data_IF_304413970902
#
_entry.id   IF_304413970902
#
_cell.length_a   1.000
_cell.length_b   1.000
_cell.length_c   1.000
_cell.angle_alpha   90.00
_cell.angle_beta   90.00
_cell.angle_gamma   90.00
#
_symmetry.space_group_name_H-M   'P 1'
#
loop_
_entity.id
_entity.type
_entity.pdbx_description
1 polymer ?
#
# COMPACT_ATOMS: atom_id res chain seq x y z
N UNK A 1 -17.67 -34.32 -79.50
CA UNK A 1 -17.11 -33.26 -78.81
C UNK A 1 -16.84 -33.21 -77.81
N UNK A 2 -15.91 -31.86 -77.84
CA UNK A 2 -14.83 -31.65 -76.44
C UNK A 2 -15.37 -31.05 -75.31
N UNK A 3 -16.29 -31.31 -74.19
CA UNK A 3 -16.52 -30.41 -73.26
C UNK A 3 -15.35 -30.21 -72.60
N UNK A 4 -15.73 -28.96 -72.58
CA UNK A 4 -14.45 -27.64 -71.96
C UNK A 4 -15.15 -27.83 -70.52
N UNK A 5 -14.35 -28.68 -69.79
CA UNK A 5 -14.51 -28.48 -68.26
C UNK A 5 -14.23 -27.03 -67.42
N UNK A 6 -14.61 -26.96 -66.63
CA UNK A 6 -15.05 -25.80 -66.53
C UNK A 6 -14.22 -25.47 -65.06
N UNK A 7 -13.15 -24.94 -64.63
CA UNK A 7 -11.58 -24.80 -63.25
C UNK A 7 -11.91 -24.25 -62.60
N UNK A 8 -11.79 -23.62 -61.41
CA UNK A 8 -11.54 -22.26 -61.08
C UNK A 8 -12.14 -23.06 -59.23
N UNK A 9 -11.69 -22.09 -58.41
CA UNK A 9 -12.16 -22.81 -56.91
C UNK A 9 -13.53 -23.52 -56.61
N UNK A 10 -13.64 -24.54 -56.20
CA UNK A 10 -14.62 -25.36 -55.55
C UNK A 10 -15.22 -25.28 -53.87
N UNK A 11 -14.29 -24.50 -53.06
CA UNK A 11 -15.16 -24.75 -52.01
C UNK A 11 -15.04 -23.49 -51.37
N UNK A 12 -16.42 -23.32 -50.97
CA UNK A 12 -17.64 -22.62 -50.35
C UNK A 12 -17.06 -21.84 -49.54
N UNK A 13 -15.89 -21.73 -48.48
CA UNK A 13 -15.89 -20.58 -47.88
C UNK A 13 -14.72 -19.94 -48.33
N UNK A 14 -13.63 -20.08 -49.36
CA UNK A 14 -13.55 -19.42 -50.27
C UNK A 14 -13.84 -18.09 -50.34
N UNK A 15 -13.53 -16.76 -50.83
CA UNK A 15 -13.67 -15.70 -51.33
C UNK A 15 -14.03 -15.47 -52.68
N UNK A 16 -13.48 -16.33 -53.59
CA UNK A 16 -13.46 -16.57 -54.92
C UNK A 16 -14.22 -17.54 -55.44
N UNK A 17 -15.06 -18.35 -54.80
CA UNK A 17 -15.89 -19.32 -54.81
C UNK A 17 -16.51 -19.60 -56.26
N UNK A 18 -16.47 -20.56 -57.08
CA UNK A 18 -17.01 -20.31 -58.42
C UNK A 18 -18.20 -21.69 -58.44
N UNK A 19 -19.30 -21.52 -58.23
CA UNK A 19 -20.33 -22.58 -58.75
C UNK A 19 -20.12 -23.03 -59.52
N UNK A 20 -20.23 -22.43 -60.46
CA UNK A 20 -19.51 -23.35 -62.24
C UNK A 20 -18.36 -24.00 -62.62
N UNK A 21 -17.64 -24.20 -61.14
CA UNK A 21 -16.61 -24.78 -61.18
C UNK A 21 -16.34 -26.51 -61.27
N UNK A 22 -16.37 -27.52 -62.00
CA UNK A 22 -16.26 -28.71 -61.98
C UNK A 22 -14.96 -29.30 -61.71
N UNK A 23 -14.04 -28.26 -61.78
CA UNK A 23 -12.85 -29.26 -61.29
C UNK A 23 -12.26 -27.99 -61.00
N UNK A 24 -12.09 -28.18 -59.13
CA UNK A 24 -10.96 -27.30 -58.57
C UNK A 24 -9.07 -27.23 -59.35
N UNK A 25 -8.62 -25.88 -59.64
CA UNK A 25 -7.81 -25.67 -60.21
C UNK A 25 -6.49 -24.76 -59.57
N UNK A 26 -6.90 -24.69 -58.16
CA UNK A 26 -5.74 -24.66 -56.86
C UNK A 26 -6.26 -22.95 -56.62
N UNK A 27 -6.79 -22.26 -56.64
CA UNK A 27 -6.89 -21.00 -57.26
C UNK A 27 -8.12 -19.97 -55.93
N UNK A 28 -8.34 -21.09 -54.66
CA UNK A 28 -9.37 -20.64 -53.67
C UNK A 28 -8.19 -19.84 -53.26
N UNK A 29 -8.72 -18.43 -52.82
CA UNK A 29 -8.22 -17.43 -51.48
C UNK A 29 -9.01 -17.60 -50.48
N UNK A 30 -8.60 -17.27 -49.68
CA UNK A 30 -9.30 -17.34 -48.43
C UNK A 30 -9.40 -16.36 -47.65
N UNK A 31 -10.20 -15.61 -46.69
CA UNK A 31 -10.13 -14.53 -45.92
C UNK A 31 -9.21 -14.63 -44.81
N UNK A 32 -8.02 -13.58 -44.86
CA UNK A 32 -7.26 -13.70 -43.60
C UNK A 32 -7.77 -13.93 -42.39
N UNK A 33 -7.29 -14.13 -41.48
CA UNK A 33 -7.85 -14.56 -39.91
C UNK A 33 -7.64 -12.59 -39.31
N UNK A 34 -9.13 -12.54 -39.08
CA UNK A 34 -9.13 -11.17 -37.75
C UNK A 34 -7.47 -10.76 -37.24
N UNK A 35 -6.87 -9.97 -37.10
CA UNK A 35 -5.99 -9.76 -36.76
C UNK A 35 -6.21 -9.57 -34.86
N UNK A 36 -5.51 -10.58 -34.28
CA UNK A 36 -5.80 -10.20 -32.65
C UNK A 36 -4.75 -9.38 -31.73
N UNK A 37 -5.12 -8.15 -31.34
CA UNK A 37 -4.31 -7.26 -30.71
C UNK A 37 -3.91 -7.60 -29.47
N UNK A 38 -2.64 -7.19 -29.55
CA UNK A 38 -2.24 -7.52 -27.84
C UNK A 38 0.39 -7.36 -28.00
N UNK A 39 0.38 -7.52 -26.72
CA UNK A 39 1.62 -7.54 -26.73
C UNK A 39 2.27 -8.99 -27.55
N UNK A 40 3.12 -8.88 -28.26
CA UNK A 40 3.90 -10.06 -29.11
C UNK A 40 4.75 -10.33 -29.04
N UNK A 41 5.59 -9.43 -27.86
CA UNK A 41 7.05 -9.50 -27.00
C UNK A 41 7.00 -10.88 -26.09
N UNK A 42 7.93 -11.94 -26.06
CA UNK A 42 7.90 -12.84 -25.43
C UNK A 42 8.48 -12.51 -24.22
N UNK A 43 9.26 -11.26 -24.36
CA UNK A 43 10.43 -10.68 -23.04
C UNK A 43 9.37 -9.54 -22.39
N UNK A 44 8.09 -9.57 -22.19
CA UNK A 44 7.04 -8.73 -21.83
C UNK A 44 6.23 -9.64 -20.96
N UNK A 45 5.98 -9.00 -19.80
CA UNK A 45 4.96 -9.67 -18.83
C UNK A 45 3.32 -9.60 -18.99
N UNK A 46 3.43 -9.06 -20.03
CA UNK A 46 2.02 -9.33 -20.41
C UNK A 46 1.98 -9.83 -22.21
N UNK A 47 2.86 -10.19 -22.22
CA UNK A 47 2.92 -11.29 -23.75
C UNK A 47 1.28 -12.16 -24.04
N UNK A 48 1.06 -12.40 -24.85
CA UNK A 48 -0.15 -12.82 -25.46
C UNK A 48 0.28 -13.42 -26.49
N UNK A 49 0.28 -14.96 -26.06
CA UNK A 49 0.99 -16.10 -27.35
C UNK A 49 -0.15 -16.10 -28.82
N UNK A 50 -1.88 -15.65 -28.57
CA UNK A 50 -2.11 -15.48 -29.24
C UNK A 50 -2.17 -14.24 -30.21
N UNK A 51 -1.64 -13.51 -29.69
CA UNK A 51 -1.63 -11.78 -30.50
C UNK A 51 -0.49 -12.05 -32.05
N UNK A 52 -1.56 -11.62 -33.30
CA UNK A 52 -0.98 -11.56 -34.30
C UNK A 52 -0.21 -10.41 -34.63
N UNK A 53 -0.66 -9.29 -33.97
CA UNK A 53 -0.48 -7.79 -34.31
C UNK A 53 -0.09 -7.25 -33.04
N UNK A 54 1.04 -6.19 -32.93
CA UNK A 54 1.48 -5.71 -31.36
C UNK A 54 0.64 -4.39 -31.67
N UNK A 55 -0.11 -3.73 -30.16
CA UNK A 55 -0.72 -3.16 -29.99
C UNK A 55 0.28 -1.70 -29.51
N UNK A 56 1.26 -2.27 -29.10
CA UNK A 56 2.20 -1.11 -28.47
C UNK A 56 1.81 -0.97 -26.65
N UNK A 57 1.14 -2.04 -26.09
CA UNK A 57 0.95 -2.10 -24.80
C UNK A 57 1.37 -3.44 -24.09
N UNK A 58 3.14 -3.34 -24.37
CA UNK A 58 4.09 -4.30 -24.10
C UNK A 58 4.52 -4.07 -22.81
N UNK A 59 4.50 -4.87 -21.72
CA UNK A 59 5.05 -3.98 -20.37
C UNK A 59 5.86 -5.03 -19.71
N UNK A 60 7.18 -4.45 -19.50
CA UNK A 60 8.29 -5.11 -19.46
C UNK A 60 8.87 -4.73 -17.63
N UNK A 61 9.27 -5.43 -16.93
CA UNK A 61 9.58 -5.90 -15.57
C UNK A 61 10.42 -4.46 -15.63
N UNK A 62 10.41 -3.55 -14.37
CA UNK A 62 11.18 -2.46 -14.28
C UNK A 62 12.15 -3.31 -13.73
N UNK A 63 13.58 -2.32 -14.14
CA UNK A 63 14.99 -2.47 -13.71
C UNK A 63 14.86 -1.74 -12.48
N UNK A 64 14.58 -0.73 -12.33
CA UNK A 64 14.55 0.01 -10.88
C UNK A 64 13.57 -0.50 -10.26
N UNK A 65 13.80 -0.79 -8.34
CA UNK A 65 12.47 -1.33 -7.73
C UNK A 65 12.13 -0.17 -7.24
N UNK A 66 10.43 -0.28 -6.89
CA UNK A 66 9.39 0.90 -6.22
C UNK A 66 9.40 -0.28 -4.80
N UNK A 67 9.53 0.15 -3.78
CA UNK A 67 9.63 0.40 -2.26
C UNK A 67 10.71 -0.92 -2.10
N UNK A 68 11.83 -1.19 -2.57
CA UNK A 68 12.84 -1.74 -2.65
C UNK A 68 12.75 -3.11 -3.90
N UNK A 69 11.85 -3.59 -4.25
CA UNK A 69 11.03 -4.57 -4.94
C UNK A 69 10.69 -4.41 -6.53
N UNK A 70 11.23 -4.52 -7.27
CA UNK A 70 10.93 -4.90 -8.76
C UNK A 70 9.53 -5.19 -9.14
N UNK A 71 8.83 -6.36 -8.63
CA UNK A 71 7.72 -6.93 -8.58
C UNK A 71 6.78 -5.85 -7.79
N UNK A 72 7.09 -4.74 -7.21
CA UNK A 72 6.18 -4.18 -6.39
C UNK A 72 5.78 -2.54 -7.79
N UNK A 73 6.49 -2.31 -8.71
CA UNK A 73 6.18 -1.42 -9.48
C UNK A 73 4.51 -1.21 -10.51
N UNK A 74 4.41 -2.36 -10.53
CA UNK A 74 3.06 -2.91 -11.45
C UNK A 74 1.93 -3.68 -10.25
N UNK A 75 2.34 -3.51 -8.71
CA UNK A 75 1.16 -4.36 -7.96
C UNK A 75 0.21 -2.78 -7.36
N UNK A 76 -1.07 -3.26 -7.21
CA UNK A 76 -1.81 -1.77 -6.56
C UNK A 76 -1.45 -1.37 -5.52
N UNK A 77 -1.58 -0.49 -4.79
CA UNK A 77 -0.91 0.39 -3.46
C UNK A 77 -2.24 -1.10 -2.48
N UNK A 78 -3.47 -1.22 -2.42
CA UNK A 78 -3.75 -1.72 -1.65
C UNK A 78 -3.46 -3.37 -1.41
N UNK A 79 -2.74 -3.69 -2.13
CA UNK A 79 -2.01 -5.39 -2.73
C UNK A 79 -0.51 -5.13 -2.48
N UNK A 80 -0.08 -4.31 -1.83
CA UNK A 80 1.49 -3.81 -0.91
C UNK A 80 1.90 -3.93 0.10
N UNK A 81 2.25 -4.71 0.94
CA UNK A 81 2.68 -4.70 2.19
C UNK A 81 3.61 -4.48 2.47
N UNK A 82 3.19 -2.92 3.33
CA UNK A 82 3.99 -1.75 3.71
C UNK A 82 4.76 -2.33 5.28
N UNK A 83 5.99 -2.31 5.66
CA UNK A 83 6.48 -2.15 6.99
C UNK A 83 5.85 -0.41 7.66
N UNK A 84 5.55 -1.09 9.06
CA UNK A 84 5.07 0.39 9.38
C UNK A 84 5.61 -0.14 11.09
N UNK A 85 5.72 1.29 11.66
CA UNK A 85 5.71 1.23 12.96
C UNK A 85 4.91 2.04 13.52
N UNK A 86 3.92 1.41 14.62
CA UNK A 86 3.02 2.37 15.37
C UNK A 86 3.73 3.42 16.29
N UNK A 87 3.21 4.48 15.98
CA UNK A 87 3.59 5.63 16.80
C UNK A 87 5.12 6.19 16.55
N UNK A 88 5.13 6.14 15.35
CA UNK A 88 6.68 6.32 14.77
C UNK A 88 7.65 7.32 15.73
N UNK A 89 6.79 8.45 15.97
CA UNK A 89 7.18 9.53 16.56
C UNK A 89 7.54 9.21 17.90
N UNK A 90 7.11 7.83 18.99
CA UNK A 90 7.01 8.23 19.75
C UNK A 90 8.34 7.09 21.07
N UNK A 91 9.35 7.67 20.52
CA UNK A 91 10.74 7.23 20.88
C UNK A 91 11.77 7.37 21.75
N UNK A 92 12.44 6.82 22.51
CA UNK A 92 13.37 6.99 23.71
C UNK A 92 14.44 8.66 22.59
N UNK A 93 14.91 8.26 21.43
CA UNK A 93 16.01 8.93 21.36
C UNK A 93 14.99 10.41 20.63
N UNK A 94 13.54 10.44 20.89
CA UNK A 94 12.81 12.12 20.63
C UNK A 94 12.60 12.35 22.29
N UNK A 95 12.72 12.02 23.29
CA UNK A 95 13.20 11.97 24.30
C UNK A 95 11.38 11.33 25.25
N UNK A 96 10.92 10.72 24.69
CA UNK A 96 9.59 10.21 25.06
C UNK A 96 9.94 8.64 25.40
N UNK A 97 9.30 8.36 27.07
CA UNK A 97 9.84 7.64 27.51
C UNK A 97 8.31 6.66 28.37
N UNK A 98 8.72 5.36 28.36
CA UNK A 98 7.66 4.27 28.96
C UNK A 98 7.32 5.07 30.34
N UNK A 99 5.94 4.79 30.05
CA UNK A 99 5.09 4.18 29.77
C UNK A 99 4.87 4.56 27.84
N UNK A 100 5.00 5.66 27.48
CA UNK A 100 4.13 6.17 26.13
C UNK A 100 5.19 5.99 24.87
N UNK A 101 6.50 5.33 25.47
CA UNK A 101 7.31 4.96 23.94
C UNK A 101 7.01 3.75 23.60
N UNK A 102 7.25 3.48 22.21
CA UNK A 102 6.85 2.49 21.06
C UNK A 102 8.36 2.02 20.90
N UNK A 103 9.12 2.79 20.57
CA UNK A 103 10.62 2.45 19.94
C UNK A 103 11.75 3.09 20.88
N UNK A 104 13.29 3.14 20.25
CA UNK A 104 14.26 3.27 20.60
C UNK A 104 14.61 4.45 20.01
N UNK A 105 14.56 4.21 18.65
CA UNK A 105 15.44 4.77 17.77
C UNK A 105 14.12 5.69 16.96
N UNK A 106 14.31 6.79 17.07
CA UNK A 106 13.65 7.76 15.72
C UNK A 106 13.80 7.60 14.39
N UNK A 107 13.03 8.73 13.70
CA UNK A 107 12.89 8.65 12.06
C UNK A 107 13.76 7.72 11.34
N UNK A 108 14.84 8.68 11.33
CA UNK A 108 16.14 8.25 10.48
C UNK A 108 16.59 6.98 10.60
N UNK A 109 16.47 6.21 12.04
CA UNK A 109 16.57 4.95 11.85
C UNK A 109 16.00 4.16 10.89
N UNK A 110 14.34 4.48 11.47
CA UNK A 110 13.64 3.81 11.52
C UNK A 110 13.23 3.61 9.56
N UNK A 111 13.56 4.83 8.64
CA UNK A 111 13.91 5.17 7.23
C UNK A 111 14.72 4.51 6.92
N UNK A 112 16.07 4.40 7.08
CA UNK A 112 16.90 3.73 6.86
C UNK A 112 17.18 2.54 6.82
N UNK A 113 16.41 1.98 8.10
CA UNK A 113 16.00 0.43 7.84
C UNK A 113 14.82 0.06 6.68
N UNK A 114 14.01 0.99 5.82
CA UNK A 114 13.25 0.92 4.91
C UNK A 114 11.76 0.90 5.38
N UNK A 115 11.29 1.21 6.48
CA UNK A 115 10.05 1.34 7.11
C UNK A 115 9.35 2.75 5.95
N UNK A 116 8.21 2.45 5.42
CA UNK A 116 7.73 3.44 4.62
C UNK A 116 6.30 3.62 4.80
N UNK A 117 5.95 3.14 5.80
CA UNK A 117 4.10 3.41 6.63
C UNK A 117 4.59 3.68 8.19
N UNK A 118 4.27 4.97 8.49
CA UNK A 118 4.05 5.33 10.14
C UNK A 118 2.68 5.86 10.24
N UNK A 119 2.37 5.49 11.59
CA UNK A 119 1.57 5.91 12.67
C UNK A 119 1.72 7.17 13.06
N UNK A 120 1.31 8.24 13.10
CA UNK A 120 1.49 9.59 14.15
C UNK A 120 -0.48 9.84 14.85
N UNK A 121 0.44 10.20 15.81
CA UNK A 121 -0.91 11.02 16.73
C UNK A 121 -0.83 12.47 16.62
N UNK A 122 -1.58 13.24 16.50
CA UNK A 122 -1.86 14.49 16.40
C UNK A 122 -2.53 15.06 18.26
N UNK A 123 -2.21 16.30 18.37
CA UNK A 123 -2.34 16.66 19.73
C UNK A 123 -2.21 18.04 19.39
N UNK A 124 -3.05 19.00 20.15
CA UNK A 124 -2.73 20.36 20.58
C UNK A 124 -1.83 20.30 22.23
N UNK A 125 -0.62 21.13 22.47
CA UNK A 125 0.14 20.91 23.25
C UNK A 125 -0.65 21.14 24.64
N UNK A 126 -1.57 22.33 23.84
CA UNK A 126 -2.01 22.95 24.94
C UNK A 126 -3.81 22.81 25.10
N UNK A 127 -4.73 22.35 25.28
CA UNK A 127 -5.86 22.13 24.73
C UNK A 127 -6.61 23.53 24.84
N UNK A 128 -5.96 24.82 25.72
CA UNK A 128 -6.94 26.22 25.85
C UNK A 128 -6.24 27.04 24.94
N UNK A 129 -5.35 26.61 23.39
CA UNK A 129 -4.91 26.74 22.59
C UNK A 129 -4.89 26.30 21.40
N UNK A 130 -6.07 26.28 20.59
CA UNK A 130 -6.17 24.84 19.69
C UNK A 130 -5.75 25.76 18.20
N UNK A 131 -4.19 26.28 17.69
CA UNK A 131 -3.77 27.38 16.72
C UNK A 131 -2.68 26.33 16.21
N UNK A 132 -2.57 26.42 14.75
CA UNK A 132 -1.74 25.49 14.33
C UNK A 132 -0.94 24.94 14.38
N UNK A 133 -0.19 26.47 15.19
CA UNK A 133 1.13 26.31 15.57
C UNK A 133 1.79 25.48 16.72
N UNK A 134 0.55 24.85 17.43
CA UNK A 134 0.72 24.38 18.66
C UNK A 134 -0.08 22.63 19.05
N UNK A 135 0.23 22.26 17.53
CA UNK A 135 0.29 20.99 16.96
C UNK A 135 1.05 20.41 17.38
N UNK A 136 1.44 19.38 17.59
CA UNK A 136 2.52 17.96 18.57
C UNK A 136 2.49 16.71 18.38
N UNK A 137 3.06 16.11 18.07
CA UNK A 137 2.87 14.43 18.15
C UNK A 137 3.31 14.11 19.25
N UNK A 138 2.09 13.57 19.77
CA UNK A 138 2.17 13.00 21.50
C UNK A 138 1.36 11.50 21.36
N UNK A 139 1.94 10.58 22.15
CA UNK A 139 0.90 9.63 22.71
C UNK A 139 0.49 9.61 24.26
N UNK A 140 -0.85 9.28 24.05
CA UNK A 140 -1.85 9.51 25.59
C UNK A 140 -3.13 9.38 25.38
N UNK A 141 -3.32 8.74 26.37
CA UNK A 141 -4.94 8.50 26.69
C UNK A 141 -5.90 9.72 27.74
N UNK A 142 -6.25 10.48 27.01
CA UNK A 142 -6.82 11.41 28.15
C UNK A 142 -7.92 10.82 28.84
N UNK A 143 -8.55 9.86 28.58
CA UNK A 143 -9.43 9.34 29.47
C UNK A 143 -9.03 8.95 30.95
N UNK A 144 -7.28 8.77 31.24
CA UNK A 144 -6.72 8.68 32.20
C UNK A 144 -6.54 9.78 32.95
N UNK A 145 -7.28 10.83 32.70
CA UNK A 145 -6.71 12.32 33.52
C UNK A 145 -5.50 13.00 33.18
N UNK A 146 -4.86 12.94 32.34
CA UNK A 146 -3.63 13.34 31.75
C UNK A 146 -3.44 13.92 30.44
N UNK A 147 -3.28 15.30 29.67
CA UNK A 147 -2.74 15.32 28.64
C UNK A 147 -1.90 14.62 27.56
N UNK A 148 -2.62 14.01 26.55
CA UNK A 148 -1.78 13.10 25.59
C UNK A 148 -0.15 13.42 25.67
N UNK A 149 -0.06 14.60 25.73
CA UNK A 149 1.80 15.56 25.69
C UNK A 149 2.32 15.02 26.89
N UNK A 150 1.98 15.01 28.51
CA UNK A 150 2.28 14.80 29.71
C UNK A 150 3.87 13.69 29.40
N UNK A 151 3.74 13.18 28.91
CA UNK A 151 4.99 12.01 28.50
C UNK A 151 6.06 12.33 27.57
N UNK A 152 5.79 13.39 27.40
CA UNK A 152 6.93 14.13 26.10
C UNK A 152 5.86 14.19 24.85
N UNK A 153 6.67 14.94 23.72
CA UNK A 153 6.27 15.40 22.52
C UNK A 153 6.89 15.94 21.80
N UNK A 154 6.88 15.56 20.42
CA UNK A 154 7.51 15.75 19.09
C UNK A 154 7.56 16.96 18.43
N UNK A 155 8.25 17.77 17.77
CA UNK A 155 7.32 18.84 16.82
C UNK A 155 7.30 18.22 15.48
N UNK A 156 6.16 18.50 15.34
CA UNK A 156 5.73 18.17 14.09
C UNK A 156 6.47 18.36 12.53
N UNK A 157 6.79 19.77 12.91
CA UNK A 157 7.54 20.50 11.76
C UNK A 157 8.83 19.66 11.79
N UNK A 158 9.77 19.58 12.69
CA UNK A 158 11.12 18.96 12.51
C UNK A 158 10.67 17.50 11.96
N UNK A 159 9.79 17.11 12.61
CA UNK A 159 9.63 14.79 11.90
C UNK A 159 9.59 14.99 10.46
N UNK A 160 8.12 15.76 10.06
CA UNK A 160 7.83 15.75 8.96
C UNK A 160 8.51 16.37 7.90
N UNK A 161 9.43 17.41 8.12
CA UNK A 161 10.61 18.21 7.16
C UNK A 161 11.48 17.03 7.21
N UNK A 162 12.09 16.10 7.87
CA UNK A 162 12.70 15.22 7.44
C UNK A 162 12.40 13.80 6.73
N UNK A 163 11.22 13.49 6.84
CA UNK A 163 10.20 12.76 6.19
C UNK A 163 10.61 13.19 4.66
N UNK A 164 9.92 14.49 4.36
CA UNK A 164 10.05 15.40 3.54
C UNK A 164 10.90 15.39 2.52
N UNK A 165 12.31 15.11 3.08
CA UNK A 165 13.64 15.75 2.44
C UNK A 165 14.04 14.38 1.91
N UNK A 166 13.59 12.93 2.77
CA UNK A 166 14.04 11.43 2.44
C UNK A 166 12.93 11.08 1.06
N UNK A 167 11.81 11.72 1.37
CA UNK A 167 10.82 11.35 -0.16
C UNK A 167 11.44 11.87 -1.23
N UNK A 168 12.07 13.14 -1.44
CA UNK A 168 12.52 14.28 -2.26
C UNK A 168 13.75 13.28 -2.65
N UNK A 169 14.76 12.11 -1.74
CA UNK A 169 16.07 11.63 -2.30
C UNK A 169 15.36 10.70 -2.99
N UNK A 170 14.59 9.79 -2.40
CA UNK A 170 14.04 8.09 -2.86
C UNK A 170 13.02 8.58 -3.50
N UNK A 171 13.06 8.58 -4.90
CA UNK A 171 12.20 8.95 -6.18
C UNK A 171 11.67 8.03 -6.31
N UNK A 172 11.62 6.56 -5.47
CA UNK A 172 10.99 5.38 -6.13
C UNK A 172 10.19 4.61 -4.80
N UNK A 173 10.13 5.71 -3.93
CA UNK A 173 9.12 4.96 -2.89
C UNK A 173 7.96 5.78 -2.41
N UNK A 174 6.83 5.04 -2.44
CA UNK A 174 5.28 5.53 -1.87
C UNK A 174 5.68 5.09 -0.47
N UNK A 175 5.05 6.40 0.24
CA UNK A 175 5.02 6.25 1.87
C UNK A 175 4.03 6.53 2.28
N UNK A 176 3.46 6.04 3.65
CA UNK A 176 1.96 6.25 4.17
C UNK A 176 2.20 6.71 5.58
N UNK A 177 1.31 8.01 5.77
CA UNK A 177 0.61 8.72 6.88
C UNK A 177 -0.79 7.62 7.16
N UNK A 178 -0.22 7.31 8.50
CA UNK A 178 -1.62 6.93 9.45
C UNK A 178 -1.83 7.76 10.59
N UNK A 179 -2.74 8.58 10.51
CA UNK A 179 -2.83 10.07 12.07
C UNK A 179 -4.34 9.83 12.14
N UNK A 180 -4.25 9.34 13.49
CA UNK A 180 -5.14 9.80 15.32
C UNK A 180 -5.25 11.16 15.22
N UNK A 181 -6.21 11.55 14.90
CA UNK A 181 -6.01 13.03 14.26
C UNK A 181 -6.91 13.70 15.04
N UNK A 182 -6.33 14.19 16.44
CA UNK A 182 -7.22 14.94 17.82
C UNK A 182 -7.04 16.51 17.49
N UNK A 183 -6.66 17.22 15.77
CA UNK A 183 -6.45 18.58 15.53
C UNK A 183 -7.42 18.42 14.68
N UNK A 184 -8.29 19.95 14.33
CA UNK A 184 -8.63 20.21 13.29
C UNK A 184 -8.14 20.24 11.99
N UNK A 185 -8.42 19.93 10.85
CA UNK A 185 -8.07 19.48 9.39
C UNK A 185 -7.64 20.35 9.15
N UNK A 186 -8.11 21.89 8.66
CA UNK A 186 -7.43 23.03 8.21
C UNK A 186 -5.87 22.98 8.99
N UNK A 187 -5.24 22.73 10.20
CA UNK A 187 -4.38 22.91 11.25
C UNK A 187 -3.67 21.50 10.41
N UNK A 188 -3.93 20.32 10.51
CA UNK A 188 -2.59 19.05 10.14
C UNK A 188 -2.63 19.78 8.54
N UNK A 189 -3.69 20.21 7.47
CA UNK A 189 -3.32 20.48 6.25
C UNK A 189 -2.41 21.72 6.10
N UNK A 190 -2.13 22.87 6.71
CA UNK A 190 -1.01 23.98 6.98
C UNK A 190 0.06 23.28 7.57
N UNK A 191 0.23 22.37 8.44
CA UNK A 191 1.39 21.81 8.76
C UNK A 191 1.80 21.07 7.67
N UNK A 192 1.24 20.49 6.64
CA UNK A 192 1.71 19.62 5.61
C UNK A 192 2.39 20.62 4.38
N UNK A 193 1.52 21.21 4.23
CA UNK A 193 1.49 22.83 3.41
C UNK A 193 2.47 23.16 3.09
N UNK A 194 3.21 23.90 4.81
CA UNK A 194 4.00 24.18 5.83
C UNK A 194 5.75 23.42 5.35
N UNK A 195 5.39 22.45 5.44
CA UNK A 195 6.72 20.95 5.20
C UNK A 195 7.34 20.63 3.92
N UNK A 196 6.22 20.89 2.69
CA UNK A 196 6.04 21.21 1.30
C UNK A 196 5.58 19.53 0.84
N UNK A 197 4.64 18.61 2.12
CA UNK A 197 4.57 17.41 1.58
C UNK A 197 3.43 17.43 1.04
N UNK A 198 2.08 18.94 1.12
CA UNK A 198 1.03 18.31 0.13
C UNK A 198 1.23 18.35 -1.13
N UNK A 199 2.03 18.28 -1.54
CA UNK A 199 1.97 18.51 -3.43
C UNK A 199 2.04 16.77 -4.00
N UNK A 200 2.43 16.40 -3.27
CA UNK A 200 2.96 14.56 -2.78
C UNK A 200 1.34 13.81 -2.18
N UNK A 201 0.74 14.00 -1.91
CA UNK A 201 -0.71 13.42 -1.33
C UNK A 201 -1.29 13.29 -2.47
N UNK A 202 -1.58 11.91 -2.41
CA UNK A 202 -2.43 11.28 -3.44
C UNK A 202 -3.96 11.23 -3.28
N UNK A 203 -4.93 11.41 -3.97
CA UNK A 203 -6.47 11.32 -3.89
C UNK A 203 -7.11 10.26 -4.39
N UNK A 204 -7.68 9.43 -3.77
CA UNK A 204 -8.08 7.87 -3.72
C UNK A 204 -9.16 8.07 -3.65
N UNK A 205 -10.57 8.12 -4.95
CA UNK A 205 -11.70 8.30 -4.84
C UNK A 205 -12.26 6.65 -4.46
N UNK A 206 -13.41 6.62 -3.27
CA UNK A 206 -14.04 5.37 -2.85
C UNK A 206 -14.09 4.45 -3.82
N UNK A 207 -14.38 3.44 -3.93
CA UNK A 207 -14.70 1.99 -4.99
C UNK A 207 -13.86 2.08 -6.09
N UNK A 208 -13.14 3.42 -6.40
CA UNK A 208 -12.13 2.91 -8.10
C UNK A 208 -11.20 1.98 -6.93
N UNK A 209 -10.46 1.29 -8.10
CA UNK A 209 -9.40 0.62 -8.14
C UNK A 209 -8.41 1.38 -7.57
N UNK A 210 -7.10 0.54 -6.81
CA UNK A 210 -5.89 1.58 -6.51
C UNK A 210 -4.86 1.65 -7.65
N UNK A 211 -4.23 2.64 -7.83
CA UNK A 211 -3.03 2.78 -9.10
C UNK A 211 -2.16 2.10 -8.10
N UNK A 212 -0.89 1.46 -9.35
CA UNK A 212 -0.11 0.78 -8.99
C UNK A 212 1.39 1.47 -8.53
N UNK A 213 2.30 0.79 -7.86
CA UNK A 213 3.15 1.66 -6.79
C UNK A 213 4.20 2.50 -8.29
N UNK A 214 4.06 2.05 -9.47
CA UNK A 214 4.79 2.60 -10.79
C UNK A 214 3.79 4.33 -11.22
N UNK A 215 2.48 4.43 -11.10
CA UNK A 215 1.68 4.85 -11.62
C UNK A 215 1.53 6.02 -10.67
N UNK A 216 1.50 5.98 -9.11
CA UNK A 216 1.88 6.66 -8.16
C UNK A 216 2.90 7.37 -8.35
N UNK A 217 3.98 6.99 -8.45
CA UNK A 217 5.27 7.76 -8.47
C UNK A 217 5.47 8.53 -10.19
N UNK A 218 4.94 7.73 -10.92
CA UNK A 218 4.36 8.78 -12.42
C UNK A 218 3.88 9.82 -12.48
N UNK A 219 3.14 9.93 -11.67
CA UNK A 219 2.18 11.12 -11.03
C UNK A 219 2.89 12.06 -9.93
N UNK A 220 3.80 11.43 -9.54
CA UNK A 220 4.57 12.09 -8.54
C UNK A 220 3.73 12.26 -7.38
N UNK A 221 2.87 11.51 -7.44
CA UNK A 221 1.85 10.88 -5.72
C UNK A 221 1.98 10.21 -4.53
N UNK A 222 3.23 10.47 -4.47
CA UNK A 222 3.94 9.37 -3.57
C UNK A 222 4.06 9.26 -2.18
N UNK A 223 2.62 10.20 -1.35
CA UNK A 223 2.17 10.32 -0.23
C UNK A 223 1.01 9.94 0.17
N UNK A 224 0.47 8.85 0.83
CA UNK A 224 -1.30 8.53 0.44
C UNK A 224 -1.32 8.87 2.56
N UNK A 225 -2.20 9.39 2.69
CA UNK A 225 -2.39 9.64 3.95
C UNK A 225 -4.00 9.23 4.16
N UNK A 226 -3.86 8.30 5.07
CA UNK A 226 -5.00 8.38 6.00
C UNK A 226 -5.13 8.91 7.33
N UNK A 227 -6.37 9.10 8.05
CA UNK A 227 -6.81 9.37 9.02
C UNK A 227 -7.88 8.99 9.84
N UNK A 228 -8.18 8.73 11.36
CA UNK A 228 -9.15 8.22 11.73
C UNK A 228 -10.27 9.18 11.81
N UNK A 229 -10.61 9.58 11.04
CA UNK A 229 -12.21 10.64 11.16
C UNK A 229 -12.07 10.73 9.99
N UNK A 230 -13.67 10.91 9.91
CA UNK A 230 -14.65 11.17 8.16
C UNK A 230 -14.11 11.71 7.62
N UNK A 231 -13.72 11.25 6.73
CA UNK A 231 -13.56 12.25 5.22
C UNK A 231 -14.40 14.19 4.60
N UNK A 232 -13.50 14.62 5.06
CA UNK A 232 -14.72 15.86 4.34
C UNK A 232 -14.18 15.99 2.86
N UNK A 233 -15.37 17.09 2.38
CA UNK A 233 -14.97 17.42 1.19
C UNK A 233 -14.02 18.33 0.23
N UNK A 234 -13.61 19.09 1.70
CA UNK A 234 -12.60 19.97 1.46
C UNK A 234 -10.98 19.79 2.01
N UNK A 235 -11.10 18.49 2.20
CA UNK A 235 -9.78 17.75 2.48
C UNK A 235 -9.83 16.19 1.66
N UNK A 236 -9.86 16.01 0.49
CA UNK A 236 -10.08 14.62 -0.28
C UNK A 236 -8.89 13.75 -0.33
N UNK A 237 -7.59 14.83 0.15
CA UNK A 237 -6.25 13.94 0.32
C UNK A 237 -6.22 13.60 1.85
N UNK A 238 -7.28 13.31 2.60
CA UNK A 238 -7.27 12.75 4.02
C UNK A 238 -8.51 11.56 3.86
N UNK A 239 -7.85 10.55 3.54
CA UNK A 239 -8.64 9.28 3.61
C UNK A 239 -9.31 8.66 4.81
N UNK A 240 -10.51 8.67 5.28
CA UNK A 240 -11.10 8.40 6.26
C UNK A 240 -10.84 6.55 6.29
N UNK A 241 -9.99 6.12 7.40
CA UNK A 241 -9.28 5.10 7.32
C UNK A 241 -10.06 4.10 7.14
N UNK A 242 -11.49 4.02 8.34
CA UNK A 242 -12.54 2.82 8.47
C UNK A 242 -13.19 2.78 7.22
N UNK A 243 -13.47 4.00 6.04
CA UNK A 243 -14.22 4.08 4.98
C UNK A 243 -13.32 3.27 4.09
N UNK A 244 -11.79 2.74 3.75
CA UNK A 244 -11.22 2.47 2.82
C UNK A 244 -10.68 1.34 3.63
N UNK A 245 -10.77 0.84 5.11
CA UNK A 245 -9.85 0.11 5.04
C UNK A 245 -10.40 -0.69 6.50
N UNK A 246 -9.83 -1.67 7.37
CA UNK A 246 -9.97 -2.29 8.31
C UNK A 246 -8.91 -2.90 9.38
N UNK A 247 -8.85 -3.23 10.70
CA UNK A 247 -7.77 -3.30 11.03
C UNK A 247 -8.20 -4.80 12.26
N UNK A 248 -7.14 -5.29 12.50
CA UNK A 248 -6.87 -6.37 13.05
C UNK A 248 -6.87 -6.02 14.97
N UNK A 249 -7.28 -6.75 15.80
CA UNK A 249 -6.63 -6.31 17.31
C UNK A 249 -5.35 -5.68 17.15
N UNK A 250 -5.44 -4.95 18.42
CA UNK A 250 -4.47 -4.15 18.85
C UNK A 250 -4.09 -3.83 20.31
N UNK A 251 -5.22 -5.15 20.80
CA UNK A 251 -4.98 -5.28 22.58
C UNK A 251 -4.35 -6.44 22.66
N UNK A 252 -3.75 -7.15 21.99
CA UNK A 252 -3.21 -8.76 22.20
C UNK A 252 -2.62 -8.63 23.96
N UNK A 253 -2.35 -9.73 24.24
CA UNK A 253 -1.67 -9.70 25.55
C UNK A 253 -0.91 -10.87 25.29
N UNK A 254 -1.00 -11.55 24.03
CA UNK A 254 0.03 -13.32 23.80
C UNK A 254 0.06 -13.32 22.23
N UNK A 255 1.09 -13.86 21.88
CA UNK A 255 1.07 -14.20 19.82
C UNK A 255 -0.21 -15.05 20.08
N UNK A 256 -0.41 -16.04 20.94
CA UNK A 256 -1.45 -17.04 20.18
C UNK A 256 -2.91 -16.74 20.24
N UNK A 257 -2.69 -15.33 20.70
CA UNK A 257 -4.85 -14.34 20.61
C UNK A 257 -4.40 -13.53 19.42
N UNK A 258 -3.30 -12.60 18.59
CA UNK A 258 -3.34 -12.44 17.60
C UNK A 258 -4.02 -12.96 16.70
N UNK A 259 -5.25 -12.90 16.32
CA UNK A 259 -6.10 -13.60 14.93
C UNK A 259 -6.26 -12.89 13.77
N UNK A 260 -6.91 -13.14 12.90
CA UNK A 260 -6.74 -12.42 11.57
C UNK A 260 -8.52 -11.40 11.86
N UNK A 261 -9.52 -11.85 12.43
CA UNK A 261 -10.58 -10.84 12.80
C UNK A 261 -10.64 -9.36 12.93
N UNK A 262 -11.04 -8.52 12.10
CA UNK A 262 -11.71 -7.49 12.32
C UNK A 262 -11.98 -6.88 13.28
N UNK A 263 -11.10 -5.97 13.70
CA UNK A 263 -12.12 -5.23 15.30
C UNK A 263 -12.41 -4.15 15.25
N UNK A 264 -11.65 -3.36 13.86
CA UNK A 264 -12.52 -2.00 13.32
C UNK A 264 -12.58 -1.86 11.70
N UNK A 265 -13.50 -1.04 11.82
CA UNK A 265 -14.17 -1.17 9.63
C UNK A 265 -14.72 -2.50 9.39
N UNK A 266 -14.99 -2.07 7.93
CA UNK A 266 -14.50 -3.63 7.25
C UNK A 266 -14.01 -4.74 6.30
N UNK A 267 -14.40 -5.90 6.89
CA UNK A 267 -13.09 -6.76 5.76
C UNK A 267 -13.19 -6.78 4.44
N UNK A 268 -14.76 -6.31 3.37
CA UNK A 268 -14.81 -5.83 2.48
C UNK A 268 -14.14 -4.96 2.12
N UNK A 269 -13.46 -4.07 2.45
CA UNK A 269 -12.39 -3.24 2.30
C UNK A 269 -11.36 -3.48 1.63
N UNK A 270 -10.48 -2.63 1.15
CA UNK A 270 -9.24 -3.50 0.23
C UNK A 270 -8.05 -3.03 1.21
N UNK A 271 -7.76 -2.16 1.85
CA UNK A 271 -7.19 -1.80 2.44
C UNK A 271 -7.13 -2.52 4.20
N UNK A 272 -5.74 -3.64 4.23
CA UNK A 272 -6.25 -4.16 5.64
C UNK A 272 -4.56 -3.57 6.12
N UNK A 273 -5.05 -3.39 7.61
CA UNK A 273 -4.06 -2.78 8.26
C UNK A 273 -4.05 -4.23 9.41
N UNK A 274 -2.60 -5.09 9.90
CA UNK A 274 -2.26 -5.80 10.35
C UNK A 274 -1.19 -5.30 11.52
N UNK A 275 -2.30 -5.42 12.60
CA UNK A 275 -1.47 -5.06 14.25
C UNK A 275 -0.55 -5.93 14.97
N UNK A 276 -0.04 -6.24 14.99
CA UNK A 276 1.38 -6.95 15.47
C UNK A 276 2.50 -6.28 16.11
N UNK A 277 1.55 -6.28 17.71
CA UNK A 277 2.35 -5.77 18.94
C UNK A 277 1.56 -6.60 20.27
N UNK A 278 2.67 -6.53 21.05
CA UNK A 278 1.87 -6.84 22.46
C UNK A 278 1.40 -5.82 23.37
N UNK A 279 0.19 -6.26 24.38
CA UNK A 279 0.28 -5.16 25.54
C UNK A 279 0.00 -5.85 26.69
N UNK A 280 1.36 -5.35 27.60
CA UNK A 280 1.22 -5.84 28.67
C UNK A 280 0.25 -5.97 29.69
N UNK A 281 -0.16 -6.69 31.21
CA UNK A 281 -1.71 -6.46 32.03
C UNK A 281 -1.91 -5.32 32.11
N UNK A 282 -1.01 -3.72 31.91
CA UNK A 282 -1.35 -2.88 32.16
C UNK A 282 -2.25 -1.64 30.90
N UNK A 283 -1.97 -2.66 29.69
CA UNK A 283 -2.83 -2.32 28.84
C UNK A 283 -1.77 -1.26 27.42
N UNK A 284 -0.44 -1.35 28.06
CA UNK A 284 0.81 -0.83 27.29
C UNK A 284 1.63 -1.02 26.90
N UNK A 285 2.20 -0.80 25.91
CA UNK A 285 2.94 -1.82 24.70
C UNK A 285 4.33 -2.37 25.33
N UNK A 286 4.87 -3.43 25.43
CA UNK A 286 5.53 -4.64 25.89
C UNK A 286 6.67 -4.67 25.39
N UNK A 287 7.42 -3.62 25.83
CA UNK A 287 9.20 -4.08 25.59
C UNK A 287 9.85 -5.11 25.78
N UNK A 288 9.43 -5.98 26.58
CA UNK A 288 9.56 -7.43 27.03
C UNK A 288 9.52 -8.76 26.20
N UNK A 289 8.77 -8.31 25.36
CA UNK A 289 8.22 -8.92 24.77
C UNK A 289 7.43 -8.79 23.13
N UNK A 290 8.49 -8.00 23.18
CA UNK A 290 8.08 -7.25 21.38
C UNK A 290 8.87 -8.02 20.32
N UNK A 291 10.03 -9.07 20.97
CA UNK A 291 10.44 -10.29 20.11
C UNK A 291 10.15 -11.54 19.58
N UNK A 292 8.90 -11.54 20.39
CA UNK A 292 7.75 -12.30 20.48
C UNK A 292 7.22 -12.17 18.69
N UNK A 293 6.63 -11.18 18.87
CA UNK A 293 5.71 -10.65 18.48
C UNK A 293 6.37 -10.08 16.98
N UNK A 294 8.07 -9.48 17.32
CA UNK A 294 8.58 -9.43 15.70
C UNK A 294 9.30 -10.06 15.39
N UNK A 295 8.82 -11.70 15.50
CA UNK A 295 9.54 -12.39 15.05
C UNK A 295 9.22 -12.77 13.64
N UNK A 296 9.97 -12.85 12.34
CA UNK A 296 10.39 -12.74 11.15
C UNK A 296 8.93 -14.10 10.87
N UNK A 297 9.60 -14.75 10.93
CA UNK A 297 8.47 -16.43 10.53
C UNK A 297 7.17 -16.50 11.21
N UNK A 298 7.09 -15.85 12.79
CA UNK A 298 5.83 -15.68 13.52
C UNK A 298 5.11 -14.39 12.00
N UNK A 299 5.37 -13.17 12.10
CA UNK A 299 4.43 -12.59 11.08
C UNK A 299 4.57 -12.80 10.07
N UNK A 300 5.31 -13.42 8.80
CA UNK A 300 5.32 -14.11 8.21
C UNK A 300 3.62 -15.33 7.84
N UNK A 301 3.90 -16.53 8.95
CA UNK A 301 3.40 -17.22 9.46
C UNK A 301 1.83 -16.46 9.55
N UNK A 302 1.80 -15.89 10.34
CA UNK A 302 0.56 -15.09 10.53
C UNK A 302 -0.38 -14.13 9.13
N UNK A 303 0.67 -14.02 8.74
CA UNK A 303 0.07 -13.35 7.63
C UNK A 303 -0.38 -13.71 6.39
N UNK A 304 0.13 -15.03 5.95
CA UNK A 304 -0.05 -16.17 5.28
C UNK A 304 -1.33 -16.90 5.65
N UNK A 305 -1.49 -17.19 6.62
CA UNK A 305 -2.95 -17.30 7.37
C UNK A 305 -4.24 -16.45 7.18
N UNK A 306 -3.82 -15.08 7.62
CA UNK A 306 -4.66 -14.16 7.33
C UNK A 306 -5.50 -13.77 5.45
N UNK A 307 -3.77 -14.07 5.04
CA UNK A 307 -4.45 -14.11 3.50
C UNK A 307 -5.38 -15.31 2.83
N UNK A 308 -4.95 -16.58 3.73
CA UNK A 308 -5.69 -17.39 3.35
C UNK A 308 -7.22 -17.28 4.00
N UNK A 309 -7.82 -16.45 5.27
CA UNK A 309 -8.65 -16.65 5.37
C UNK A 309 -9.94 -15.08 4.88
N UNK A 310 -9.07 -14.20 4.10
CA UNK A 310 -9.48 -12.95 3.80
C UNK A 310 -9.23 -12.59 2.55
N UNK A 311 -8.82 -13.48 1.56
CA UNK A 311 -8.22 -13.61 -0.23
C UNK A 311 -7.21 -12.23 0.06
N UNK A 312 -6.99 -11.57 0.74
CA UNK A 312 -6.44 -10.27 0.92
C UNK A 312 -4.99 -10.34 1.88
N UNK A 313 -4.01 -9.64 1.28
CA UNK A 313 -2.75 -9.24 1.59
C UNK A 313 -2.86 -8.18 2.69
N UNK A 314 -2.29 -7.73 3.70
CA UNK A 314 -2.02 -6.91 4.91
C UNK A 314 -1.56 -5.80 4.35
N UNK A 315 -2.14 -4.63 4.07
CA UNK A 315 -1.37 -3.55 3.15
C UNK A 315 -0.30 -2.68 4.17
N UNK A 316 -0.79 -2.96 5.56
CA UNK A 316 0.28 -2.60 6.83
C UNK A 316 0.45 -3.88 7.63
N UNK A 317 1.55 -4.08 7.97
CA UNK A 317 2.53 -4.72 8.52
C UNK A 317 2.65 -3.87 9.76
N UNK A 318 2.42 -3.59 10.98
CA UNK A 318 2.19 -2.54 12.09
C UNK A 318 2.97 -3.15 12.83
N UNK A 319 3.93 -2.32 13.93
CA UNK A 319 4.68 -3.01 14.94
C UNK A 319 5.60 -1.93 15.83
N UNK A 320 5.35 -2.71 17.12
CA UNK A 320 6.26 -1.83 18.07
C UNK A 320 7.48 -2.09 18.47
N UNK A 321 8.07 -1.49 18.94
CA UNK A 321 9.41 -2.06 18.75
C UNK A 321 9.77 -2.39 17.98
N UNK A 322 10.58 -2.28 16.96
CA UNK A 322 10.59 -2.62 15.64
C UNK A 322 12.48 -3.01 15.42
N UNK A 323 13.04 -2.71 16.49
CA UNK A 323 14.32 -2.83 16.54
C UNK A 323 14.44 -4.45 17.21
N UNK A 324 13.55 -4.83 17.65
CA UNK A 324 13.48 -6.08 17.98
C UNK A 324 12.54 -7.37 17.42
N UNK A 325 13.15 -7.34 15.88
CA UNK A 325 12.82 -8.06 14.95
C UNK A 325 12.92 -7.55 14.02
N UNK A 326 12.52 -8.13 12.73
CA UNK A 326 13.03 -7.23 11.30
C UNK A 326 11.49 -7.18 10.53
N UNK A 327 10.91 -6.12 10.69
CA UNK A 327 9.55 -6.39 9.85
C UNK A 327 9.79 -5.51 8.12
N UNK A 328 10.56 -5.43 8.51
CA UNK A 328 11.24 -5.24 6.90
C UNK A 328 11.45 -6.10 5.91
N UNK A 329 12.00 -7.75 6.38
CA UNK A 329 11.91 -8.21 5.81
C UNK A 329 10.85 -9.21 6.25
N UNK A 330 9.97 -9.47 7.07
CA UNK A 330 8.95 -10.20 6.96
C UNK A 330 7.83 -9.17 5.95
N UNK A 331 7.61 -7.74 5.64
CA UNK A 331 6.91 -7.42 4.77
C UNK A 331 7.10 -7.69 3.67
N UNK A 332 8.70 -7.93 3.12
CA UNK A 332 9.48 -8.21 1.84
C UNK A 332 9.16 -9.50 1.20
N UNK A 333 9.39 -10.91 2.29
CA UNK A 333 7.99 -11.99 2.70
C UNK A 333 6.76 -12.11 2.00
N UNK A 334 6.11 -11.28 2.85
CA UNK A 334 5.26 -11.43 2.43
C UNK A 334 4.42 -11.09 1.15
N UNK A 335 5.16 -9.90 0.70
CA UNK A 335 5.20 -9.58 -0.48
C UNK A 335 5.24 -10.75 -1.82
N UNK A 336 5.89 -11.40 -1.75
CA UNK A 336 6.03 -12.77 -2.56
C UNK A 336 5.16 -13.92 -2.33
N UNK A 337 4.43 -14.00 -1.23
CA UNK A 337 2.92 -14.94 -0.93
C UNK A 337 2.13 -14.30 -1.96
N UNK A 338 1.52 -15.86 -2.60
CA UNK A 338 0.41 -15.31 -3.62
C UNK A 338 -1.07 -15.29 -2.94
N UNK A 339 -1.97 -14.77 -3.61
CA UNK A 339 -2.97 -14.17 -2.88
C UNK A 339 -4.07 -14.93 -3.70
N UNK A 340 -4.53 -16.11 -3.00
CA UNK A 340 -5.69 -16.82 -4.07
C UNK A 340 -6.66 -16.52 -4.50
#
# INVERSE_FOLDING_TARGET
MIVDIVRGCTDENAENYNQSAEEDDGSCVYPEPDPVFGCTDPDAMNYDEEATDDDGTCEYMETIPCNGMAILCHRPYDQVTFPETHNAFSTHEDNIFYPASNHRTGFQAQWNAGMRAFMLDTHYLNDADQSASNVRFCHGDSSRGFSPCTYGNVDPWVWLGKLESEIQSEERDIVTLLIENHVEADHLKALLDDVGLSDMMYIHELNSEWPTLIELINMDKRLVVFWEQPSETSHPYFHDFLTFGWTTNYADDSTSSMDCNPLRGDDSQPVYHMNNWLKNQAGLSDPTRSAEANDVDFMVERAQECIEDHGKRPTFLAVDWWEDGDVVEAARLVNLIEVP
#
